data_IF_845006851208
#
_entry.id   IF_845006851208
#
_cell.length_a   1.000
_cell.length_b   1.000
_cell.length_c   1.000
_cell.angle_alpha   90.00
_cell.angle_beta   90.00
_cell.angle_gamma   90.00
#
_symmetry.space_group_name_H-M   'P 1'
#
loop_
_entity.id
_entity.type
_entity.pdbx_description
1 polymer ?
#
# COMPACT_ATOMS: atom_id res chain seq x y z
N UNK A 1 39.95 8.25 0.07
CA UNK A 1 38.99 9.09 0.06
C UNK A 1 37.37 8.34 -0.16
N UNK A 2 37.03 8.51 1.04
CA UNK A 2 35.95 7.50 1.87
C UNK A 2 34.41 8.71 1.47
N UNK A 3 33.33 7.46 0.73
CA UNK A 3 32.12 7.95 0.76
C UNK A 3 31.56 7.80 1.70
N UNK A 4 30.92 9.02 2.57
CA UNK A 4 30.23 8.87 3.75
C UNK A 4 28.45 9.32 3.27
N UNK A 5 27.83 8.14 2.35
CA UNK A 5 26.84 8.06 2.20
C UNK A 5 25.87 8.74 3.44
N UNK A 6 25.00 10.07 2.98
CA UNK A 6 24.65 10.77 4.15
C UNK A 6 22.56 10.00 4.03
N UNK A 7 22.41 9.06 5.06
CA UNK A 7 20.81 8.44 5.13
C UNK A 7 20.26 9.48 5.98
N UNK A 8 19.27 10.03 5.77
CA UNK A 8 18.11 11.02 6.49
C UNK A 8 16.64 10.36 6.30
N UNK A 9 15.94 9.55 7.39
CA UNK A 9 16.22 9.59 8.72
C UNK A 9 15.76 8.23 9.29
N UNK A 10 16.14 7.90 9.95
CA UNK A 10 14.99 6.68 10.68
C UNK A 10 14.51 7.37 12.24
N UNK A 11 13.34 7.63 12.37
CA UNK A 11 12.40 7.36 13.83
C UNK A 11 12.33 6.14 14.77
N UNK A 12 12.89 6.20 15.87
CA UNK A 12 12.96 5.64 16.82
C UNK A 12 11.88 5.86 17.62
N UNK A 13 10.99 5.41 18.79
CA UNK A 13 10.73 5.59 19.64
C UNK A 13 11.35 5.63 20.74
N UNK A 14 11.12 6.52 21.52
CA UNK A 14 12.14 6.47 23.08
C UNK A 14 11.52 5.16 23.83
N UNK A 15 12.45 5.04 24.65
CA UNK A 15 11.98 3.12 25.56
C UNK A 15 11.26 4.12 26.99
N UNK A 16 10.10 3.64 27.45
CA UNK A 16 9.27 4.01 28.43
C UNK A 16 9.95 3.72 29.41
N UNK A 17 10.15 4.34 30.06
CA UNK A 17 10.89 4.25 31.93
C UNK A 17 10.79 3.18 32.45
N UNK A 18 11.84 2.72 33.28
CA UNK A 18 11.99 1.46 33.67
C UNK A 18 10.86 1.00 35.25
N UNK A 19 10.12 0.03 35.44
CA UNK A 19 9.32 -0.25 36.10
C UNK A 19 8.97 -1.63 35.88
N UNK A 20 9.76 -2.43 37.14
CA UNK A 20 10.09 -3.90 37.71
C UNK A 20 8.85 -4.47 37.13
N UNK A 21 9.20 -6.16 36.68
CA UNK A 21 8.16 -6.84 35.99
C UNK A 21 7.67 -8.09 36.82
N UNK A 22 6.18 -7.56 36.84
CA UNK A 22 5.40 -8.80 37.74
C UNK A 22 5.34 -10.19 36.80
N UNK A 23 5.11 -11.68 37.00
CA UNK A 23 4.94 -12.37 36.70
C UNK A 23 3.57 -12.71 36.08
N UNK A 24 3.43 -12.55 34.78
CA UNK A 24 2.17 -13.43 34.21
C UNK A 24 1.23 -12.29 33.04
N UNK A 25 1.85 -11.32 32.77
CA UNK A 25 0.54 -10.36 31.51
C UNK A 25 1.78 -10.68 30.20
N UNK A 26 0.71 -12.22 29.45
CA UNK A 26 0.54 -11.68 28.49
C UNK A 26 0.66 -10.16 27.64
N UNK A 27 1.64 -9.87 27.13
CA UNK A 27 1.71 -8.84 26.41
C UNK A 27 0.27 -8.63 25.30
N UNK A 28 -0.15 -7.35 25.32
CA UNK A 28 -1.64 -7.35 24.76
C UNK A 28 -1.09 -7.55 23.30
N UNK A 29 -1.93 -8.28 22.83
CA UNK A 29 -2.37 -8.11 21.42
C UNK A 29 -2.23 -6.66 20.70
N UNK A 30 -0.98 -6.40 19.78
CA UNK A 30 -0.77 -5.18 19.23
C UNK A 30 -1.59 -4.73 18.81
N UNK A 31 -1.64 -3.17 18.83
CA UNK A 31 -2.41 -2.05 18.81
C UNK A 31 -3.54 -2.56 17.23
N UNK A 32 -4.82 -2.46 17.67
CA UNK A 32 -5.72 -3.21 16.71
C UNK A 32 -5.99 -1.58 15.51
N UNK A 33 -5.42 -2.13 14.23
CA UNK A 33 -5.61 -1.20 13.44
C UNK A 33 -4.59 -0.34 12.98
N UNK A 34 -3.33 -0.50 13.98
CA UNK A 34 -1.66 -0.03 13.56
C UNK A 34 -1.68 -0.17 11.85
N UNK A 35 -1.95 -1.35 11.62
CA UNK A 35 -1.68 -1.54 10.07
C UNK A 35 -2.20 -0.88 9.24
N UNK A 36 -3.74 -0.34 9.87
CA UNK A 36 -4.69 0.16 8.57
C UNK A 36 -4.43 2.08 8.75
N UNK A 37 -3.95 2.52 9.74
CA UNK A 37 -3.41 3.72 10.10
C UNK A 37 -2.03 3.87 9.23
N UNK A 38 -0.78 3.30 9.47
CA UNK A 38 -0.20 3.17 8.61
C UNK A 38 0.35 2.90 6.79
N UNK A 39 -0.35 2.32 6.36
CA UNK A 39 -1.36 2.43 4.97
C UNK A 39 -1.92 3.77 4.68
N UNK A 40 -2.96 4.56 5.39
CA UNK A 40 -3.24 5.37 5.31
C UNK A 40 -1.98 6.60 5.53
N UNK A 41 -1.44 6.67 6.17
CA UNK A 41 -0.29 7.28 6.40
C UNK A 41 0.86 7.43 4.91
N UNK A 42 1.23 6.18 4.59
CA UNK A 42 1.98 6.13 3.38
C UNK A 42 1.19 6.47 2.16
N UNK A 43 -0.56 6.34 2.33
CA UNK A 43 -1.02 6.66 0.80
C UNK A 43 -1.13 8.33 0.62
N UNK A 44 -1.33 9.31 2.29
CA UNK A 44 -0.73 10.37 2.00
C UNK A 44 0.16 10.88 1.62
N UNK A 45 1.59 10.38 2.12
CA UNK A 45 2.72 10.56 1.62
C UNK A 45 3.06 10.12 0.04
N UNK A 46 2.61 9.18 -0.46
CA UNK A 46 2.59 9.22 -1.84
C UNK A 46 1.62 10.05 -2.19
N UNK A 47 0.58 10.57 -2.02
CA UNK A 47 0.05 11.87 -2.55
C UNK A 47 0.19 13.02 -2.68
N UNK A 48 1.48 13.35 -1.74
CA UNK A 48 2.04 14.60 -1.37
C UNK A 48 3.32 14.46 -2.34
N UNK A 49 3.71 13.61 -2.60
CA UNK A 49 5.61 13.43 -2.96
C UNK A 49 5.11 12.92 -4.39
N UNK A 50 4.45 12.18 -4.66
CA UNK A 50 3.85 11.94 -6.19
C UNK A 50 4.19 13.04 -6.81
N UNK A 51 3.35 14.20 -7.08
CA UNK A 51 3.47 15.43 -7.33
C UNK A 51 4.74 16.03 -7.46
N UNK A 52 5.88 15.88 -6.80
CA UNK A 52 7.42 16.20 -6.79
C UNK A 52 8.09 15.22 -7.33
N UNK A 53 7.52 13.89 -7.90
CA UNK A 53 8.48 12.79 -8.58
C UNK A 53 8.92 11.80 -7.75
N UNK A 54 8.77 12.06 -6.19
CA UNK A 54 8.81 11.50 -5.38
C UNK A 54 8.04 9.87 -5.27
N UNK A 55 8.59 8.52 -5.53
CA UNK A 55 7.84 7.70 -5.77
C UNK A 55 7.85 6.65 -4.81
N UNK A 56 6.86 5.79 -4.20
CA UNK A 56 6.91 4.50 -3.81
C UNK A 56 7.69 3.72 -4.45
N UNK A 57 8.55 3.42 -3.50
CA UNK A 57 9.44 1.59 -3.84
C UNK A 57 8.77 0.36 -3.21
N UNK A 58 8.60 0.19 -2.04
CA UNK A 58 8.41 -0.30 -0.70
C UNK A 58 7.78 -0.16 0.30
N UNK A 59 6.83 -1.22 0.64
CA UNK A 59 6.30 -1.20 1.70
C UNK A 59 6.37 -2.71 2.29
N UNK A 60 6.79 -2.96 3.51
CA UNK A 60 6.92 -4.17 4.19
C UNK A 60 6.04 -3.61 5.47
N UNK A 61 4.81 -4.18 5.35
CA UNK A 61 4.04 -4.09 6.35
C UNK A 61 4.24 -4.68 7.76
N UNK A 62 4.91 -6.06 7.44
CA UNK A 62 5.36 -6.69 9.34
C UNK A 62 6.04 -6.12 10.28
N UNK A 63 7.05 -5.03 9.56
CA UNK A 63 7.65 -4.25 10.21
C UNK A 63 7.40 -2.16 9.68
N UNK A 64 6.60 -2.45 9.51
CA UNK A 64 6.03 -0.95 9.20
C UNK A 64 6.95 -0.27 8.85
N UNK A 65 7.75 -0.24 7.71
CA UNK A 65 8.44 0.56 7.20
C UNK A 65 8.09 0.68 5.36
N UNK A 66 8.96 1.63 4.96
CA UNK A 66 8.71 1.95 3.71
C UNK A 66 9.57 2.60 2.55
N UNK A 67 9.87 3.08 1.49
CA UNK A 67 10.86 3.50 1.02
C UNK A 67 10.53 3.92 0.15
N UNK A 68 11.03 5.40 -0.49
CA UNK A 68 10.57 6.35 -1.95
C UNK A 68 12.22 6.12 -2.47
N UNK A 69 11.60 6.55 -3.60
CA UNK A 69 13.04 7.05 -4.97
C UNK A 69 12.25 8.37 -5.37
N UNK A 70 13.43 9.05 -5.81
CA UNK A 70 13.13 10.13 -6.26
C UNK A 70 13.27 9.53 -8.04
N UNK A 71 12.41 10.05 -9.00
CA UNK A 71 12.06 9.70 -10.31
C UNK A 71 13.35 10.90 -11.14
N UNK A 72 13.95 10.94 -12.02
CA UNK A 72 14.79 11.87 -12.61
C UNK A 72 13.74 13.06 -12.83
N UNK A 73 12.20 12.92 -13.41
CA UNK A 73 11.53 13.59 -14.06
C UNK A 73 10.03 13.04 -12.97
N UNK A 74 9.45 14.37 -12.81
CA UNK A 74 7.90 13.91 -12.17
C UNK A 74 6.72 13.62 -13.36
N UNK A 75 5.96 13.09 -13.10
CA UNK A 75 4.56 12.93 -14.38
C UNK A 75 4.06 14.06 -14.24
N UNK A 76 4.08 14.59 -15.27
CA UNK A 76 3.45 15.50 -16.17
C UNK A 76 2.01 15.62 -16.56
N UNK A 77 1.15 14.52 -16.08
CA UNK A 77 0.16 14.06 -16.50
C UNK A 77 -0.93 14.90 -15.29
N UNK A 78 -1.90 15.85 -15.19
CA UNK A 78 -2.89 16.36 -14.32
C UNK A 78 -3.52 14.98 -13.86
N UNK A 79 -3.78 14.73 -12.23
CA UNK A 79 -4.52 13.57 -11.91
C UNK A 79 -6.18 14.54 -12.21
N UNK A 80 -6.68 13.14 -12.75
CA UNK A 80 -8.26 13.26 -13.24
C UNK A 80 -9.11 12.47 -11.79
N UNK A 81 -10.42 12.52 -11.27
CA UNK A 81 -10.78 11.63 -10.39
C UNK A 81 -12.42 11.87 -11.19
N UNK A 82 -13.03 10.72 -10.51
CA UNK A 82 -14.64 10.53 -10.90
C UNK A 82 -15.48 11.69 -10.38
N UNK A 83 -15.14 12.40 -9.62
CA UNK A 83 -16.25 13.14 -8.91
C UNK A 83 -15.56 14.75 -8.65
N UNK A 84 -14.73 14.91 -9.66
CA UNK A 84 -14.03 16.46 -9.67
C UNK A 84 -12.98 16.67 -8.67
N UNK A 85 -12.59 17.62 -8.12
CA UNK A 85 -11.23 18.13 -7.55
C UNK A 85 -10.69 17.58 -6.33
N UNK A 86 -9.60 16.69 -5.90
CA UNK A 86 -9.44 16.12 -4.64
C UNK A 86 -9.12 16.90 -3.59
N UNK A 87 -9.20 17.16 -2.62
CA UNK A 87 -9.31 18.22 -0.91
C UNK A 87 -8.01 17.54 -0.64
N UNK A 88 -7.02 18.13 -0.54
CA UNK A 88 -5.48 18.41 0.37
C UNK A 88 -5.51 18.07 1.19
N UNK A 89 -6.53 18.21 1.84
CA UNK A 89 -6.50 17.16 2.97
C UNK A 89 -6.83 15.55 3.31
N UNK A 90 -6.09 14.64 3.80
CA UNK A 90 -5.97 13.57 3.37
C UNK A 90 -6.92 12.34 4.13
N UNK A 91 -7.81 12.90 5.53
CA UNK A 91 -9.42 12.95 5.92
C UNK A 91 -10.04 12.74 4.86
N UNK A 92 -10.40 14.40 4.43
CA UNK A 92 -11.78 14.28 3.30
C UNK A 92 -11.36 13.55 2.19
N UNK A 93 -10.35 13.01 2.05
CA UNK A 93 -10.07 12.08 0.40
C UNK A 93 -10.20 10.81 0.93
N UNK A 94 -10.20 10.28 1.86
CA UNK A 94 -10.36 8.83 2.75
C UNK A 94 -11.88 8.48 2.43
N UNK A 95 -12.61 9.33 2.32
CA UNK A 95 -14.09 9.09 1.69
C UNK A 95 -14.83 7.92 1.17
N UNK A 96 -13.50 7.78 0.14
CA UNK A 96 -14.26 6.72 -1.02
C UNK A 96 -14.20 6.70 -2.42
N UNK A 97 -15.10 8.67 -2.56
CA UNK A 97 -15.41 8.95 -3.56
C UNK A 97 -14.58 9.56 -4.59
N UNK A 98 -12.98 9.74 -4.30
CA UNK A 98 -12.44 10.11 -5.10
C UNK A 98 -11.57 8.62 -6.12
N UNK A 99 -12.00 8.29 -6.37
CA UNK A 99 -11.47 7.37 -7.73
C UNK A 99 -10.91 7.36 -8.82
N UNK A 100 -9.08 7.54 -8.98
CA UNK A 100 -8.74 8.07 -9.88
C UNK A 100 -9.01 7.21 -11.19
N UNK A 101 -9.13 8.39 -12.06
CA UNK A 101 -9.56 7.46 -13.65
C UNK A 101 -8.17 6.72 -14.30
N UNK A 102 -8.03 6.53 -15.33
CA UNK A 102 -7.35 5.43 -16.04
C UNK A 102 -6.34 6.65 -16.58
N UNK A 103 -6.55 7.79 -17.30
CA UNK A 103 -5.57 8.61 -17.43
C UNK A 103 -4.67 9.23 -16.42
N UNK A 104 -5.28 8.95 -15.00
CA UNK A 104 -3.98 9.90 -13.78
C UNK A 104 -2.83 9.45 -13.86
N UNK A 105 -2.11 9.90 -13.23
CA UNK A 105 -0.61 9.34 -12.79
C UNK A 105 -0.59 8.47 -11.81
N UNK A 106 0.94 7.41 -12.23
CA UNK A 106 0.59 6.08 -11.46
C UNK A 106 0.70 6.38 -9.90
N UNK A 107 1.39 7.76 -9.40
CA UNK A 107 1.18 8.05 -8.03
C UNK A 107 -0.42 8.10 -7.70
N UNK A 108 -1.17 8.94 -8.26
CA UNK A 108 -2.66 8.70 -7.70
C UNK A 108 -3.62 7.73 -7.88
N UNK A 109 -3.02 6.23 -8.60
CA UNK A 109 -3.40 5.18 -8.86
C UNK A 109 -2.76 3.86 -7.42
N UNK A 110 -1.69 4.49 -7.16
CA UNK A 110 -0.88 4.00 -6.34
C UNK A 110 -1.30 4.52 -4.74
N UNK A 111 -2.01 5.49 -3.96
CA UNK A 111 -2.45 6.35 -3.19
C UNK A 111 -3.79 5.28 -3.11
N UNK A 112 -4.59 5.52 -4.11
CA UNK A 112 -5.99 4.70 -3.98
C UNK A 112 -5.86 3.59 -3.84
N UNK A 113 -5.08 2.38 -4.56
CA UNK A 113 -4.58 0.97 -3.99
C UNK A 113 -4.57 0.77 -2.63
N UNK A 114 -3.36 2.52 -1.75
CA UNK A 114 -3.63 2.06 -0.70
C UNK A 114 -4.45 2.21 0.38
N UNK A 115 -4.78 3.27 0.28
CA UNK A 115 -6.34 3.88 0.64
C UNK A 115 -7.22 2.63 0.91
N UNK A 116 -7.48 1.81 -0.68
CA UNK A 116 -8.34 0.95 -0.29
C UNK A 116 -7.87 -0.71 0.17
N UNK A 117 -6.79 -0.44 0.47
CA UNK A 117 -5.79 -1.87 1.02
C UNK A 117 -6.12 -1.33 2.28
N UNK A 118 -6.03 -0.42 3.08
CA UNK A 118 -6.09 0.15 4.10
C UNK A 118 -7.62 -0.20 5.00
N UNK A 119 -8.68 -0.06 4.24
CA UNK A 119 -9.83 -0.26 4.54
C UNK A 119 -10.24 -1.74 4.30
N UNK A 120 -9.84 -2.52 3.93
CA UNK A 120 -10.22 -4.02 3.46
C UNK A 120 -8.90 -4.99 4.20
N UNK A 121 -7.84 -3.93 5.07
CA UNK A 121 -6.96 -5.21 5.82
C UNK A 121 -8.15 -6.59 6.62
N UNK A 122 -8.94 -6.30 7.42
CA UNK A 122 -10.10 -6.94 8.21
C UNK A 122 -10.68 -7.70 7.41
N UNK A 123 -11.03 -7.53 6.11
CA UNK A 123 -11.27 -8.31 5.06
C UNK A 123 -10.70 -9.34 4.60
N UNK A 124 -9.37 -9.45 4.14
CA UNK A 124 -8.26 -9.75 4.25
C UNK A 124 -8.01 -11.05 4.97
N UNK A 125 -8.18 -11.17 6.41
CA UNK A 125 -7.92 -11.30 7.26
C UNK A 125 -9.69 -12.33 7.73
N UNK A 126 -10.53 -12.17 7.23
CA UNK A 126 -11.84 -13.13 7.61
C UNK A 126 -11.72 -13.84 6.16
N UNK A 127 -10.96 -14.09 5.35
CA UNK A 127 -10.91 -14.92 4.06
C UNK A 127 -9.37 -15.39 4.31
N UNK A 128 -8.51 -15.59 5.55
CA UNK A 128 -7.82 -16.27 5.62
C UNK A 128 -6.67 -15.52 4.70
N UNK A 129 -6.28 -14.65 4.42
CA UNK A 129 -5.41 -14.04 3.58
C UNK A 129 -5.13 -12.64 4.53
N UNK A 130 -3.65 -12.78 4.27
CA UNK A 130 -2.60 -11.24 4.93
C UNK A 130 -2.17 -10.71 3.87
N UNK A 131 -1.64 -9.58 4.13
CA UNK A 131 -1.26 -8.76 3.27
C UNK A 131 0.22 -8.39 4.33
N UNK A 132 1.32 -8.95 3.46
CA UNK A 132 2.20 -8.50 3.86
C UNK A 132 3.54 -7.44 3.64
N UNK A 133 3.12 -7.29 2.05
CA UNK A 133 3.57 -5.73 1.74
C UNK A 133 3.01 -5.55 -0.04
N UNK A 134 4.16 -4.50 0.02
CA UNK A 134 3.88 -3.97 -1.60
C UNK A 134 5.32 -3.64 -2.23
N UNK A 135 5.67 -4.12 -3.14
CA UNK A 135 6.67 -3.85 -3.95
C UNK A 135 6.19 -2.79 -5.37
N UNK A 136 6.62 -1.66 -6.07
CA UNK A 136 6.50 -1.37 -6.97
C UNK A 136 7.90 -0.48 -7.74
N UNK A 137 8.44 -1.61 -8.54
CA UNK A 137 10.03 -1.44 -9.19
C UNK A 137 9.49 -0.43 -10.33
N UNK A 138 8.62 -0.41 -11.42
CA UNK A 138 8.32 0.53 -11.75
C UNK A 138 7.21 1.52 -11.62
N UNK A 139 6.55 2.74 -12.42
CA UNK A 139 5.76 3.19 -12.52
C UNK A 139 4.53 2.61 -13.31
N UNK A 140 4.69 1.40 -13.67
CA UNK A 140 3.64 0.57 -14.37
C UNK A 140 2.73 -0.31 -13.84
N UNK A 141 3.40 -0.93 -12.80
CA UNK A 141 2.64 -1.96 -11.84
C UNK A 141 3.33 -1.99 -10.29
N UNK A 142 2.41 -2.35 -9.76
CA UNK A 142 2.90 -2.97 -8.35
C UNK A 142 2.91 -3.89 -7.93
N UNK A 143 3.09 -4.80 -7.47
CA UNK A 143 2.95 -6.19 -6.78
C UNK A 143 2.56 -6.12 -5.59
N UNK A 144 1.50 -6.29 -5.09
CA UNK A 144 0.84 -6.51 -3.44
C UNK A 144 1.25 -8.08 -3.28
N UNK A 145 2.09 -7.98 -2.28
CA UNK A 145 2.54 -9.54 -1.47
C UNK A 145 1.02 -10.20 -0.45
N UNK A 146 0.57 -11.26 -0.49
CA UNK A 146 0.05 -11.45 -0.11
C UNK A 146 -0.08 -13.28 0.38
N UNK A 147 0.13 -13.34 2.06
CA UNK A 147 -0.19 -14.76 2.38
C UNK A 147 -1.32 -15.51 2.80
N UNK A 148 -1.60 -16.64 1.81
CA UNK A 148 -2.89 -17.30 1.62
C UNK A 148 -2.62 -19.03 2.29
N UNK A 149 -3.02 -19.89 2.65
CA UNK A 149 -2.61 -21.02 3.37
C UNK A 149 -1.53 -21.31 3.25
N UNK A 150 -0.69 -20.37 3.66
CA UNK A 150 1.13 -20.70 4.35
C UNK A 150 2.06 -20.51 3.35
N UNK A 151 1.31 -19.92 1.60
CA UNK A 151 1.79 -19.77 0.72
C UNK A 151 2.13 -18.22 0.73
N UNK A 152 2.91 -17.57 -0.10
CA UNK A 152 3.12 -15.90 -0.26
C UNK A 152 2.71 -15.33 -2.02
N UNK A 153 2.09 -15.34 -2.29
CA UNK A 153 1.47 -14.70 -3.55
C UNK A 153 2.46 -13.00 -3.68
N UNK A 154 2.20 -13.07 -5.14
CA UNK A 154 2.33 -11.91 -5.34
C UNK A 154 1.03 -11.42 -6.99
N UNK A 155 0.33 -10.59 -6.06
CA UNK A 155 -0.63 -10.04 -7.40
C UNK A 155 -0.25 -8.54 -7.65
N UNK A 156 -0.03 -8.92 -9.15
CA UNK A 156 0.85 -7.78 -9.91
C UNK A 156 -0.39 -6.93 -10.26
N UNK A 157 -0.56 -5.69 -9.90
CA UNK A 157 -1.67 -4.80 -10.54
C UNK A 157 -0.94 -3.73 -11.04
N UNK A 158 -1.38 -3.57 -12.42
CA UNK A 158 -1.33 -2.67 -13.18
C UNK A 158 -1.51 -1.13 -12.68
N UNK A 159 -0.35 -0.29 -12.60
CA UNK A 159 -0.88 1.06 -12.17
C UNK A 159 -0.93 2.03 -13.55
N UNK A 160 -0.63 1.40 -14.92
CA UNK A 160 -0.46 2.60 -16.09
C UNK A 160 -1.29 1.31 -17.17
N UNK A 161 -1.86 2.24 -18.48
CA UNK A 161 -2.21 1.12 -19.35
C UNK A 161 -3.19 0.78 -19.54
N UNK A 162 -4.43 0.81 -18.12
CA UNK A 162 -5.82 0.03 -18.10
C UNK A 162 -6.02 1.40 -18.95
N UNK A 163 -7.36 0.59 -20.04
CA UNK A 163 -8.84 1.23 -20.20
C UNK A 163 -9.64 1.96 -19.05
N UNK A 164 -10.01 1.19 -17.90
CA UNK A 164 -11.00 1.58 -16.77
C UNK A 164 -10.45 1.69 -15.68
N UNK A 165 -10.94 2.56 -14.58
CA UNK A 165 -10.46 2.89 -13.66
C UNK A 165 -10.80 1.55 -12.69
N UNK A 166 -10.01 1.11 -11.34
CA UNK A 166 -10.03 0.34 -10.60
C UNK A 166 -11.00 1.07 -9.47
N UNK A 167 -12.17 0.83 -9.29
CA UNK A 167 -13.10 1.14 -8.21
C UNK A 167 -12.82 0.90 -7.13
N UNK A 168 -12.18 -0.84 -6.64
CA UNK A 168 -11.83 -1.27 -5.44
C UNK A 168 -11.05 -2.13 -5.27
N UNK A 169 -10.10 -2.03 -5.41
CA UNK A 169 -8.91 -2.59 -5.68
C UNK A 169 -8.16 -3.66 -4.75
N UNK A 170 -8.99 -3.25 -3.06
CA UNK A 170 -8.83 -4.11 -1.94
C UNK A 170 -9.72 -4.99 -2.08
N UNK A 171 -10.72 -4.49 -2.23
CA UNK A 171 -11.75 -5.46 -2.04
C UNK A 171 -11.71 -6.88 -2.93
N UNK A 172 -11.68 -6.50 -4.57
CA UNK A 172 -11.35 -7.38 -5.65
C UNK A 172 -10.07 -8.51 -5.44
N UNK A 173 -9.24 -8.11 -4.62
CA UNK A 173 -8.10 -8.56 -4.34
C UNK A 173 -8.28 -9.72 -3.13
N UNK A 174 -9.20 -9.10 -1.95
CA UNK A 174 -9.30 -9.52 -0.79
C UNK A 174 -10.23 -11.16 -1.28
N UNK A 175 -11.45 -10.43 -2.19
CA UNK A 175 -12.20 -11.82 -2.76
C UNK A 175 -11.35 -12.87 -3.65
N UNK A 176 -10.24 -12.39 -4.46
CA UNK A 176 -10.03 -13.37 -5.34
C UNK A 176 -9.12 -14.52 -4.47
N UNK A 177 -8.28 -14.17 -3.46
CA UNK A 177 -8.10 -14.53 -2.43
C UNK A 177 -9.14 -15.75 -1.12
N UNK A 178 -10.21 -15.05 -0.93
CA UNK A 178 -11.19 -15.96 -0.14
C UNK A 178 -11.76 -16.87 -1.28
N UNK A 179 -12.51 -16.33 -2.69
CA UNK A 179 -12.36 -17.71 -3.05
C UNK A 179 -12.06 -18.61 -4.14
N UNK A 180 -10.58 -17.83 -3.65
CA UNK A 180 -9.51 -19.38 -3.96
C UNK A 180 -9.54 -18.91 -5.66
N UNK A 181 -10.09 -18.02 -6.37
CA UNK A 181 -10.02 -17.65 -7.74
C UNK A 181 -8.13 -17.56 -8.25
N UNK A 182 -7.57 -16.76 -7.58
CA UNK A 182 -6.22 -16.73 -7.66
C UNK A 182 -5.21 -18.10 -7.99
N UNK A 183 -5.75 -19.11 -7.59
CA UNK A 183 -5.03 -20.64 -8.29
C UNK A 183 -5.51 -20.69 -9.75
N UNK A 184 -6.43 -20.31 -10.15
CA UNK A 184 -7.15 -20.68 -11.68
C UNK A 184 -6.04 -20.08 -12.49
N UNK A 185 -5.83 -18.66 -12.38
CA UNK A 185 -4.86 -17.57 -12.84
C UNK A 185 -3.57 -17.13 -12.34
N UNK A 186 -3.12 -17.95 -11.54
CA UNK A 186 -1.45 -17.57 -11.26
C UNK A 186 -0.73 -18.16 -12.07
N UNK A 187 0.22 -17.65 -12.24
CA UNK A 187 1.78 -18.41 -12.90
C UNK A 187 2.58 -18.64 -11.97
N UNK A 188 2.74 -19.79 -11.21
CA UNK A 188 3.72 -20.42 -9.82
C UNK A 188 2.60 -19.57 -8.74
N UNK A 189 3.52 -18.79 -8.44
CA UNK A 189 3.15 -17.33 -7.28
C UNK A 189 2.68 -16.10 -7.54
N UNK A 190 2.93 -15.92 -9.19
CA UNK A 190 2.32 -15.14 -9.21
C UNK A 190 1.02 -14.63 -9.84
N UNK A 191 -0.08 -13.61 -10.00
CA UNK A 191 -0.95 -13.63 -10.24
C UNK A 191 -0.70 -12.07 -11.29
N UNK A 192 -0.78 -12.59 -12.60
CA UNK A 192 -0.59 -11.37 -13.68
C UNK A 192 -2.26 -10.42 -13.79
N UNK A 193 -1.86 -9.35 -13.75
CA UNK A 193 -3.03 -8.56 -13.80
C UNK A 193 -4.27 -8.63 -12.88
N UNK A 194 -4.13 -8.45 -11.86
CA UNK A 194 -4.90 -8.85 -10.58
C UNK A 194 -6.12 -8.10 -10.56
N UNK A 195 -5.89 -6.74 -11.44
CA UNK A 195 -6.83 -5.99 -11.65
C UNK A 195 -6.78 -5.21 -12.86
#
# INVERSE_FOLDING_TARGET
>A
MTEASRYTASYSPLPETAGTPGPGEREPEGDPGADTRFLFRVAGLVHRLGAEGTELQRIDLIHRRFTFAQYPRPDDRLPVYSIGPVPDDDSERQGGDYIPLAPSPPWTQMTWLLEQLAVQLTFFGSHGARLTGIEAPSRRWADVTVEHEGTVWRARVPLEGRAEPIEQPGMVLAELFGEKRHLAVADGTIIHNAL
#
